data_IF_306856764320
#
_entry.id   IF_306856764320
#
_cell.length_a   1.000
_cell.length_b   1.000
_cell.length_c   1.000
_cell.angle_alpha   90.00
_cell.angle_beta   90.00
_cell.angle_gamma   90.00
#
_symmetry.space_group_name_H-M   'P 1'
#
loop_
_entity.id
_entity.type
_entity.pdbx_description
1 polymer ?
#
# COMPACT_ATOMS: atom_id res chain seq x y z
N UNK A 1 -8.36 -11.65 -23.78
CA UNK A 1 -8.88 -11.53 -22.52
C UNK A 1 -8.65 -10.13 -21.85
N UNK A 2 -9.95 -9.46 -21.42
CA UNK A 2 -10.08 -8.23 -20.88
C UNK A 2 -9.32 -8.83 -19.47
N UNK A 3 -8.05 -8.19 -18.80
CA UNK A 3 -7.35 -8.12 -17.98
C UNK A 3 -8.41 -6.92 -16.66
N UNK A 4 -8.82 -7.52 -16.07
CA UNK A 4 -9.37 -6.74 -14.78
C UNK A 4 -8.40 -5.91 -14.60
N UNK A 5 -8.10 -4.07 -14.95
CA UNK A 5 -6.67 -3.66 -14.34
C UNK A 5 -6.85 -3.67 -12.94
N UNK A 6 -5.63 -4.62 -12.94
CA UNK A 6 -5.04 -4.81 -11.46
C UNK A 6 -4.73 -3.87 -10.87
N UNK A 7 -5.81 -3.56 -9.60
CA UNK A 7 -5.26 -1.70 -8.67
C UNK A 7 -3.76 -1.68 -8.42
N UNK A 8 -3.44 -2.56 -8.35
CA UNK A 8 -1.79 -2.39 -7.98
C UNK A 8 -0.94 -3.86 -7.95
N UNK A 9 0.38 -3.97 -7.58
CA UNK A 9 1.03 -4.83 -7.66
C UNK A 9 1.83 -4.80 -6.24
N UNK A 10 1.12 -5.32 -5.67
CA UNK A 10 2.37 -5.78 -4.17
C UNK A 10 3.10 -6.92 -3.82
N UNK A 11 3.98 -6.89 -3.40
CA UNK A 11 5.32 -7.44 -2.57
C UNK A 11 5.37 -7.43 -1.60
N UNK A 12 5.41 -8.16 -0.47
CA UNK A 12 5.20 -8.14 0.75
C UNK A 12 6.44 -8.85 1.49
N UNK A 13 7.63 -8.77 1.93
CA UNK A 13 8.22 -9.40 2.57
C UNK A 13 8.65 -9.17 4.14
N UNK A 14 8.72 -9.96 5.13
CA UNK A 14 8.45 -9.97 6.49
C UNK A 14 10.19 -10.58 7.05
N UNK A 15 10.05 -9.79 8.41
CA UNK A 15 11.55 -9.98 9.28
C UNK A 15 11.13 -9.23 10.34
N UNK A 16 10.94 -10.50 11.37
CA UNK A 16 10.11 -10.08 13.13
C UNK A 16 8.85 -9.22 12.54
N UNK A 17 8.84 -8.20 13.46
CA UNK A 17 7.85 -6.98 13.62
C UNK A 17 8.30 -6.04 12.71
N UNK A 18 9.39 -6.63 11.43
CA UNK A 18 9.22 -5.32 10.57
C UNK A 18 8.83 -5.73 9.44
N UNK A 19 8.33 -5.03 8.12
CA UNK A 19 7.70 -5.12 6.68
C UNK A 19 8.11 -4.57 5.82
N UNK A 20 8.70 -5.01 4.72
CA UNK A 20 8.80 -4.63 3.75
C UNK A 20 7.66 -4.45 2.76
N UNK A 21 7.24 -3.27 2.39
CA UNK A 21 6.30 -3.44 1.00
C UNK A 21 6.71 -2.62 -0.26
N UNK A 22 6.45 -3.06 -1.41
CA UNK A 22 6.35 -2.71 -2.52
C UNK A 22 5.16 -2.99 -3.54
N UNK A 23 5.26 -1.41 -3.67
CA UNK A 23 3.70 -1.18 -4.30
C UNK A 23 4.12 -0.74 -6.09
N UNK A 24 3.73 -0.98 -6.70
CA UNK A 24 3.41 -0.60 -8.09
C UNK A 24 1.76 -0.29 -8.53
N UNK A 25 1.56 1.06 -8.88
CA UNK A 25 0.33 1.44 -8.58
C UNK A 25 0.19 2.66 -10.19
N UNK A 26 -1.28 2.79 -10.43
CA UNK A 26 -1.20 4.47 -11.40
C UNK A 26 -1.12 5.69 -10.37
N UNK A 27 -0.57 6.47 -10.86
CA UNK A 27 -0.84 7.66 -10.52
C UNK A 27 -1.77 8.02 -9.95
N UNK A 28 -2.20 8.63 -8.88
CA UNK A 28 -3.77 9.76 -8.70
C UNK A 28 -2.97 10.60 -7.32
N UNK A 29 -4.39 11.26 -7.64
CA UNK A 29 -4.15 12.79 -6.68
C UNK A 29 -3.94 12.37 -5.31
N UNK A 30 -3.44 12.82 -4.70
CA UNK A 30 -3.21 12.84 -2.76
C UNK A 30 -2.75 11.42 -2.53
N UNK A 31 -2.46 10.08 -3.64
CA UNK A 31 -2.44 9.00 -3.23
C UNK A 31 -1.81 8.93 -2.34
N UNK A 32 -0.06 9.22 -2.28
CA UNK A 32 0.88 8.84 -1.32
C UNK A 32 0.50 9.52 0.06
N UNK A 33 -0.72 10.26 0.66
CA UNK A 33 -1.36 10.62 1.57
C UNK A 33 -2.15 9.95 1.70
N UNK A 34 -3.01 9.31 1.38
CA UNK A 34 -4.02 8.47 1.16
C UNK A 34 -3.38 7.05 1.93
N UNK A 35 -2.24 6.46 1.05
CA UNK A 35 -1.28 5.62 1.73
C UNK A 35 -0.71 5.29 2.82
N UNK A 36 0.44 6.43 3.69
CA UNK A 36 0.74 6.86 4.46
C UNK A 36 -0.40 6.95 5.66
N UNK A 37 -1.37 7.12 5.72
CA UNK A 37 -2.59 7.26 6.46
C UNK A 37 -3.73 6.38 6.81
N UNK A 38 -3.41 5.48 5.84
CA UNK A 38 -4.17 3.84 5.83
C UNK A 38 -3.39 2.86 6.52
N UNK A 39 -1.70 2.85 5.90
CA UNK A 39 -1.06 1.92 6.71
C UNK A 39 -0.92 2.42 8.08
N UNK A 40 -1.02 3.83 8.75
CA UNK A 40 -0.88 4.11 10.28
C UNK A 40 -1.94 3.96 10.51
N UNK A 41 -3.29 3.64 10.26
CA UNK A 41 -5.11 3.47 10.45
C UNK A 41 -4.84 1.61 10.57
N UNK A 42 -4.27 1.09 10.05
CA UNK A 42 -3.73 -0.45 10.17
C UNK A 42 -2.52 -1.18 11.24
N UNK A 43 -2.26 -0.06 11.94
CA UNK A 43 -1.53 -0.03 12.99
C UNK A 43 0.42 -0.61 12.32
N UNK A 44 0.44 -0.29 10.98
CA UNK A 44 1.69 -0.29 10.17
C UNK A 44 2.67 1.12 10.39
N UNK A 45 3.62 1.28 11.33
CA UNK A 45 4.27 2.56 11.59
C UNK A 45 4.95 2.80 10.36
N UNK A 46 5.34 3.59 8.83
CA UNK A 46 6.37 3.69 8.27
C UNK A 46 7.68 4.32 8.77
N UNK A 47 8.96 3.49 8.80
CA UNK A 47 9.77 3.76 9.09
C UNK A 47 10.87 4.63 8.02
N UNK A 48 10.98 3.97 6.81
CA UNK A 48 11.45 4.48 5.20
C UNK A 48 10.35 4.38 4.37
N UNK A 49 10.27 5.83 3.94
CA UNK A 49 9.57 5.65 2.69
C UNK A 49 10.50 6.06 1.47
N UNK A 50 10.65 5.54 0.80
CA UNK A 50 11.00 5.35 -0.76
C UNK A 50 9.54 5.71 -1.87
N UNK A 51 9.89 6.99 -2.70
CA UNK A 51 8.82 7.03 -3.88
C UNK A 51 9.33 7.57 -5.15
N UNK A 52 9.22 6.35 -5.89
CA UNK A 52 9.74 6.75 -7.98
C UNK A 52 8.72 6.64 -8.34
N UNK A 53 8.45 7.38 -9.19
CA UNK A 53 7.62 7.50 -10.39
C UNK A 53 8.32 7.39 -11.58
N UNK A 54 7.31 6.78 -12.71
CA UNK A 54 8.06 7.28 -14.03
C UNK A 54 6.28 7.17 -14.98
N UNK A 55 6.38 7.83 -16.08
CA UNK A 55 5.26 8.09 -16.34
C UNK A 55 3.92 8.46 -15.42
N UNK A 56 2.96 7.13 -15.51
CA UNK A 56 1.52 7.37 -15.06
C UNK A 56 1.61 6.25 -13.56
N UNK A 57 3.02 5.75 -13.88
CA UNK A 57 3.34 4.62 -12.58
C UNK A 57 3.82 5.55 -11.26
N UNK A 58 3.47 4.69 -10.43
CA UNK A 58 4.10 4.81 -8.78
C UNK A 58 4.31 3.64 -8.33
N UNK A 59 5.97 3.67 -7.82
CA UNK A 59 6.78 2.75 -7.00
C UNK A 59 6.95 3.18 -5.69
N UNK A 60 6.20 2.33 -4.79
CA UNK A 60 6.09 2.74 -3.44
C UNK A 60 7.12 1.56 -3.17
N UNK A 61 8.35 1.96 -2.11
CA UNK A 61 9.01 1.08 -1.21
C UNK A 61 9.10 1.58 0.38
N UNK A 62 8.45 0.95 1.37
CA UNK A 62 8.28 1.08 2.31
C UNK A 62 8.81 0.55 3.47
N UNK A 63 9.80 0.68 4.84
CA UNK A 63 9.41 -0.41 5.47
C UNK A 63 9.03 -0.03 6.20
N UNK A 64 8.23 -0.95 7.25
CA UNK A 64 7.10 -0.57 8.48
C UNK A 64 7.68 -1.74 9.21
N UNK A 65 6.79 -0.98 10.62
CA UNK A 65 7.04 -1.46 11.66
C UNK A 65 5.61 -2.24 11.68
N UNK A 66 5.48 -2.97 12.50
CA UNK A 66 4.10 -3.91 12.86
C UNK A 66 4.14 -3.63 14.40
N UNK A 67 3.02 -2.76 14.66
CA UNK A 67 2.55 -2.52 15.70
C UNK A 67 2.01 -3.45 16.72
N UNK A 68 2.10 -3.61 18.23
CA UNK A 68 1.91 -5.06 19.18
C UNK A 68 0.42 -4.51 19.10
N UNK A 69 -0.31 -3.71 18.71
CA UNK A 69 -2.09 -3.97 18.63
C UNK A 69 -1.97 -4.07 17.18
N UNK A 70 -1.56 -4.47 16.40
CA UNK A 70 -1.94 -4.99 15.21
C UNK A 70 -2.41 -6.19 14.84
N UNK A 71 -3.64 -6.54 14.04
CA UNK A 71 -4.10 -7.62 13.72
C UNK A 71 -3.72 -8.13 12.70
N UNK A 72 -2.37 -7.85 11.85
CA UNK A 72 -2.25 -8.68 10.89
C UNK A 72 -0.46 -9.17 11.46
N UNK A 73 -0.65 -10.57 11.09
CA UNK A 73 0.38 -11.41 12.09
C UNK A 73 1.14 -11.95 10.93
N UNK A 74 0.07 -12.08 9.59
CA UNK A 74 1.25 -12.70 8.25
C UNK A 74 1.80 -11.56 6.98
N UNK A 75 2.74 -12.28 6.20
CA UNK A 75 2.63 -11.91 5.26
C UNK A 75 1.29 -11.36 4.22
N UNK A 76 0.51 -12.76 4.05
CA UNK A 76 -0.68 -12.68 3.46
C UNK A 76 -1.59 -11.84 3.61
N UNK A 77 -2.05 -11.58 4.79
CA UNK A 77 -3.19 -10.28 5.13
C UNK A 77 -2.39 -9.32 5.34
N UNK A 78 -1.51 -8.86 5.40
CA UNK A 78 -0.50 -7.56 5.06
C UNK A 78 -0.97 -6.96 3.63
N UNK A 79 -0.56 -8.05 2.62
CA UNK A 79 -0.67 -8.20 1.35
C UNK A 79 -2.16 -7.90 1.03
N UNK A 80 -3.38 -8.25 1.69
CA UNK A 80 -4.36 -9.00 1.36
C UNK A 80 -4.55 -7.40 1.31
N UNK A 81 -4.55 -6.88 3.13
CA UNK A 81 -5.08 -5.85 3.90
C UNK A 81 -4.65 -3.98 3.11
N UNK A 82 -3.50 -4.39 2.32
CA UNK A 82 -2.89 -3.48 1.44
C UNK A 82 -3.59 -3.41 0.39
N UNK A 83 -3.63 -4.58 -0.26
CA UNK A 83 -4.72 -4.40 -1.66
C UNK A 83 -6.00 -3.84 -1.57
N UNK A 84 -7.13 -4.60 -0.50
CA UNK A 84 -8.09 -4.39 -0.43
C UNK A 84 -8.00 -2.24 0.13
N UNK A 85 -7.13 -1.77 0.92
CA UNK A 85 -6.65 -0.24 1.00
C UNK A 85 -6.90 0.11 -0.08
N UNK A 86 -5.50 0.18 -1.26
CA UNK A 86 -5.24 0.36 -2.61
C UNK A 86 -7.12 0.48 -3.65
N UNK A 87 -7.70 -0.53 -3.15
CA UNK A 87 -9.06 -0.87 -3.99
C UNK A 87 -10.09 0.75 -3.35
N UNK A 88 -9.97 0.97 -2.20
CA UNK A 88 -10.47 2.16 -1.75
C UNK A 88 -10.53 3.07 -1.95
N UNK A 89 -8.82 3.31 -1.81
CA UNK A 89 -7.95 4.98 -2.43
C UNK A 89 -8.91 5.09 -3.24
N UNK A 90 -8.42 4.01 -5.17
CA UNK A 90 -9.55 4.15 -5.78
C UNK A 90 -10.26 4.44 -6.09
N UNK A 91 -11.27 3.79 -5.41
CA UNK A 91 -12.71 4.02 -5.66
C UNK A 91 -13.16 5.72 -4.94
N UNK A 92 -12.63 5.88 -4.30
CA UNK A 92 -12.73 7.45 -3.78
C UNK A 92 -11.80 8.39 -4.64
N UNK A 93 -10.83 7.79 -5.44
CA UNK A 93 -10.44 9.03 -6.14
C UNK A 93 -11.35 9.00 -7.78
N UNK A 94 -12.02 8.41 -8.34
CA UNK A 94 -12.88 7.91 -9.16
C UNK A 94 -14.48 9.18 -8.70
N UNK A 95 -14.55 8.97 -7.16
CA UNK A 95 -16.01 10.03 -7.21
C UNK A 95 -15.18 10.96 -7.02
N UNK A 96 -14.61 11.50 -6.36
CA UNK A 96 -13.92 12.64 -6.47
C UNK A 96 -13.41 13.86 -7.69
N UNK A 97 -13.92 12.78 -8.48
CA UNK A 97 -13.85 13.63 -10.14
C UNK A 97 -15.33 14.78 -10.34
#
# INVERSE_FOLDING_TARGET
MKSQSAIADIEVTMVESHANLKIRSKRRPKQLLKVVSALHSMRLTVLHLNVSTVDQIVLYSLSVKVEDDCKLSSVDEIATAVYQMLGRIQEESMLNC
#
